data_IF_635271635895
#
_entry.id   IF_635271635895
#
_cell.length_a   1.000
_cell.length_b   1.000
_cell.length_c   1.000
_cell.angle_alpha   90.00
_cell.angle_beta   90.00
_cell.angle_gamma   90.00
#
_symmetry.space_group_name_H-M   'P 1'
#
loop_
_entity.id
_entity.type
_entity.pdbx_description
1 polymer ?
#
# COMPACT_ATOMS: atom_id res chain seq x y z
N UNK A 1 29.85 15.95 8.75
CA UNK A 1 29.29 15.17 9.27
C UNK A 1 27.82 14.87 9.26
N UNK A 2 27.08 13.70 8.81
CA UNK A 2 25.80 13.48 8.46
C UNK A 2 25.02 14.07 9.71
N UNK A 3 23.81 14.85 9.33
CA UNK A 3 22.69 14.84 10.20
C UNK A 3 22.03 14.16 10.09
N UNK A 4 21.28 13.58 11.52
CA UNK A 4 19.66 13.02 11.16
C UNK A 4 18.59 13.80 10.62
N UNK A 5 18.40 15.21 9.94
CA UNK A 5 17.45 15.88 9.49
C UNK A 5 18.04 15.49 8.25
N UNK A 6 19.21 15.36 7.54
CA UNK A 6 19.62 14.86 6.29
C UNK A 6 18.93 13.40 6.07
N UNK A 7 19.07 12.75 6.60
CA UNK A 7 19.02 11.58 6.25
C UNK A 7 17.23 11.36 6.17
N UNK A 8 16.46 11.97 7.74
CA UNK A 8 14.88 12.24 7.40
C UNK A 8 14.30 12.99 5.73
N UNK A 9 14.98 13.50 5.90
CA UNK A 9 14.43 14.53 4.56
C UNK A 9 14.56 13.84 3.31
N UNK A 10 15.94 13.26 2.95
CA UNK A 10 15.81 12.21 1.83
C UNK A 10 15.23 11.10 1.83
N UNK A 11 14.52 10.77 3.32
CA UNK A 11 13.65 9.36 3.45
C UNK A 11 11.95 9.55 2.91
N UNK A 12 11.55 10.99 3.36
CA UNK A 12 10.63 11.24 2.94
C UNK A 12 10.43 12.01 1.45
N UNK A 13 11.26 12.60 0.92
CA UNK A 13 11.79 12.07 0.15
C UNK A 13 11.22 11.37 -0.99
N UNK A 14 12.19 10.02 -0.56
CA UNK A 14 11.52 9.05 -1.32
C UNK A 14 10.63 8.61 -1.07
N UNK A 15 10.06 8.49 -0.41
CA UNK A 15 8.86 7.96 0.16
C UNK A 15 7.37 9.07 -0.41
N UNK A 16 7.78 10.13 -1.07
CA UNK A 16 7.15 11.05 -1.82
C UNK A 16 7.25 10.89 -3.36
N UNK A 17 7.89 9.94 -3.58
CA UNK A 17 8.49 9.38 -5.30
C UNK A 17 9.44 9.79 -5.87
N UNK A 18 10.48 10.73 -4.83
CA UNK A 18 11.96 10.92 -5.60
C UNK A 18 12.45 10.09 -5.61
N UNK A 19 12.76 9.89 -6.68
CA UNK A 19 13.59 8.51 -7.23
C UNK A 19 15.48 8.75 -6.85
N UNK A 20 15.60 10.11 -6.51
CA UNK A 20 17.33 10.99 -6.27
C UNK A 20 17.48 11.57 -5.60
N UNK A 21 16.83 11.78 -4.34
CA UNK A 21 16.59 12.64 -3.48
C UNK A 21 18.47 13.51 -2.50
N UNK A 22 19.22 12.36 -2.87
CA UNK A 22 20.44 13.00 -2.24
C UNK A 22 21.71 13.67 -2.92
N UNK A 23 21.92 14.60 -3.22
CA UNK A 23 23.32 14.86 -3.93
C UNK A 23 24.54 14.44 -3.49
N UNK A 24 25.45 14.24 -4.54
CA UNK A 24 26.15 13.61 -3.89
C UNK A 24 27.68 14.45 -3.14
N UNK A 25 27.11 15.92 -3.68
CA UNK A 25 27.65 16.87 -2.98
C UNK A 25 28.12 17.01 -1.18
N UNK A 26 26.78 16.31 -0.88
CA UNK A 26 26.39 16.28 0.33
C UNK A 26 27.16 15.07 0.89
N UNK A 27 27.82 14.30 0.49
CA UNK A 27 27.93 12.41 1.35
C UNK A 27 29.18 12.71 1.15
N UNK A 28 29.78 12.96 -0.36
CA UNK A 28 31.60 12.51 -0.45
C UNK A 28 32.20 12.85 0.18
N UNK A 29 32.45 13.28 1.22
CA UNK A 29 32.96 13.76 2.40
C UNK A 29 32.79 13.26 3.87
N UNK A 30 31.60 12.50 3.71
CA UNK A 30 31.21 11.68 4.94
C UNK A 30 31.56 10.32 4.61
N UNK A 31 31.96 9.90 3.06
CA UNK A 31 32.55 8.68 2.76
C UNK A 31 33.93 8.78 3.00
N UNK A 32 34.63 9.95 3.30
CA UNK A 32 35.79 9.91 3.97
C UNK A 32 37.10 10.21 2.65
N UNK A 33 36.25 10.73 1.27
CA UNK A 33 37.00 11.24 0.59
C UNK A 33 37.90 12.72 0.82
N UNK A 34 39.00 12.88 -0.01
CA UNK A 34 39.75 14.36 0.77
C UNK A 34 39.52 15.19 -1.12
N UNK A 35 39.36 14.45 -1.87
CA UNK A 35 38.20 15.20 -3.03
C UNK A 35 37.14 14.72 -3.88
N UNK A 36 36.68 15.97 -4.41
CA UNK A 36 34.95 15.51 -4.88
C UNK A 36 35.32 15.00 -6.21
N UNK A 37 36.60 14.81 -6.78
CA UNK A 37 37.08 14.21 -8.13
C UNK A 37 36.95 12.34 -7.91
N UNK A 38 38.36 12.28 -6.87
CA UNK A 38 38.18 10.71 -6.21
C UNK A 38 36.85 10.51 -5.88
N UNK A 39 35.73 11.31 -5.20
CA UNK A 39 34.14 10.21 -4.95
C UNK A 39 33.61 9.91 -6.34
N UNK A 40 33.76 11.02 -7.01
CA UNK A 40 32.97 10.42 -8.11
C UNK A 40 33.85 9.84 -9.03
N UNK A 41 34.98 9.86 -9.13
CA UNK A 41 35.47 8.35 -9.92
C UNK A 41 35.07 7.19 -9.47
N UNK A 42 35.00 7.17 -7.68
CA UNK A 42 34.71 5.39 -6.88
C UNK A 42 33.27 5.66 -7.26
N UNK A 43 32.05 6.39 -7.40
CA UNK A 43 31.10 5.99 -7.57
C UNK A 43 30.50 6.04 -9.12
N UNK A 44 31.74 6.20 -10.01
CA UNK A 44 31.44 5.79 -11.60
C UNK A 44 31.63 4.24 -11.87
N UNK A 45 32.88 4.24 -11.02
CA UNK A 45 33.67 2.88 -10.92
C UNK A 45 33.22 1.66 -9.97
N UNK A 46 32.01 2.35 -9.15
CA UNK A 46 31.34 1.12 -8.20
C UNK A 46 30.77 0.31 -8.89
N UNK A 47 29.72 -0.89 -8.43
CA UNK A 47 29.08 -1.67 -8.88
C UNK A 47 27.41 -0.91 -8.86
N UNK A 48 27.31 0.72 -8.98
CA UNK A 48 26.36 1.18 -8.93
C UNK A 48 25.77 1.83 -10.48
N UNK A 49 24.25 1.25 -10.84
CA UNK A 49 23.90 1.00 -12.19
C UNK A 49 23.45 2.72 -12.63
N UNK A 50 23.93 3.33 -13.32
CA UNK A 50 23.02 4.63 -13.61
C UNK A 50 21.53 4.45 -14.25
N UNK A 51 20.90 5.77 -13.95
CA UNK A 51 19.67 5.38 -13.93
C UNK A 51 18.69 4.66 -12.99
N UNK A 52 19.11 3.81 -11.86
CA UNK A 52 18.48 3.28 -11.18
C UNK A 52 19.38 3.75 -9.64
N UNK A 53 20.57 3.44 -9.47
CA UNK A 53 20.98 3.95 -8.35
C UNK A 53 21.89 5.76 -8.32
N UNK A 54 21.64 6.31 -9.50
CA UNK A 54 22.29 7.50 -9.21
C UNK A 54 21.94 8.37 -10.89
N UNK A 55 21.67 9.38 -11.36
CA UNK A 55 21.79 10.08 -11.86
C UNK A 55 22.03 11.44 -12.55
N UNK A 56 23.05 11.96 -13.26
CA UNK A 56 23.88 12.68 -13.75
C UNK A 56 23.33 13.70 -14.54
N UNK A 57 23.17 14.92 -13.80
CA UNK A 57 22.51 16.11 -14.83
C UNK A 57 23.83 16.89 -15.21
N UNK A 58 23.94 16.91 -16.38
CA UNK A 58 24.52 17.60 -17.32
C UNK A 58 24.54 19.02 -16.84
N UNK A 59 25.80 19.50 -16.67
CA UNK A 59 25.93 20.84 -16.28
C UNK A 59 26.39 22.33 -18.02
N UNK A 60 25.63 22.78 -18.10
CA UNK A 60 26.33 23.80 -19.05
C UNK A 60 27.47 24.15 -19.08
N UNK A 61 28.88 23.43 -19.57
CA UNK A 61 30.09 23.57 -19.95
C UNK A 61 30.40 25.19 -19.97
N UNK A 62 29.87 25.61 -20.72
CA UNK A 62 29.93 27.05 -21.44
C UNK A 62 29.90 27.94 -20.96
N UNK A 63 28.66 27.91 -19.27
CA UNK A 63 28.42 28.92 -18.28
C UNK A 63 29.42 28.57 -17.10
N UNK A 64 30.04 27.20 -17.38
CA UNK A 64 31.17 26.89 -16.27
C UNK A 64 30.57 26.02 -14.72
N UNK A 65 29.12 25.80 -15.46
CA UNK A 65 27.69 24.76 -14.58
C UNK A 65 28.50 23.60 -14.34
N UNK A 66 28.82 22.89 -13.53
CA UNK A 66 29.77 21.79 -13.46
C UNK A 66 28.41 20.56 -13.43
N UNK A 67 28.64 19.27 -13.98
CA UNK A 67 27.73 17.99 -13.52
C UNK A 67 27.35 18.10 -11.97
N UNK A 68 25.95 17.64 -12.14
CA UNK A 68 25.74 17.18 -10.58
C UNK A 68 25.51 15.70 -10.92
N UNK A 69 25.33 15.17 -9.18
CA UNK A 69 25.24 13.98 -9.85
C UNK A 69 24.36 13.26 -8.31
N UNK A 70 23.05 13.00 -8.51
CA UNK A 70 21.91 13.02 -7.57
C UNK A 70 21.84 11.14 -7.41
N UNK A 71 21.70 10.85 -6.00
CA UNK A 71 21.43 9.35 -5.76
C UNK A 71 20.34 9.49 -4.86
N UNK A 72 19.95 7.45 -5.36
CA UNK A 72 19.39 7.23 -4.31
C UNK A 72 19.67 6.93 -2.92
N UNK A 73 18.54 6.51 -2.04
CA UNK A 73 19.27 6.37 -0.29
C UNK A 73 19.82 5.15 -0.42
N UNK A 74 19.68 4.38 -1.39
CA UNK A 74 20.54 3.05 -0.97
C UNK A 74 21.59 3.08 -2.00
N UNK A 75 21.64 3.68 -2.72
CA UNK A 75 23.03 4.32 -3.55
C UNK A 75 23.85 4.94 -2.69
N UNK A 76 23.33 6.07 -1.87
CA UNK A 76 24.27 6.41 -0.73
C UNK A 76 24.34 5.73 -0.21
N UNK A 77 24.25 4.65 1.00
CA UNK A 77 24.45 3.65 1.67
C UNK A 77 25.30 2.46 1.28
N UNK A 78 25.50 2.32 -0.07
CA UNK A 78 26.74 1.31 -1.15
C UNK A 78 27.42 2.33 -1.64
N UNK A 79 27.62 3.04 -1.81
CA UNK A 79 28.59 4.15 -1.88
C UNK A 79 29.61 4.13 -0.71
N UNK A 80 29.16 4.52 0.68
CA UNK A 80 29.79 5.02 1.49
C UNK A 80 30.68 3.36 2.25
N UNK A 81 29.68 2.31 1.74
CA UNK A 81 30.41 0.68 2.18
C UNK A 81 31.54 1.04 0.66
N UNK A 82 31.07 1.10 -0.09
CA UNK A 82 32.30 0.86 -1.33
C UNK A 82 33.64 1.93 -1.67
N UNK A 83 33.47 3.02 -0.43
CA UNK A 83 34.38 3.49 -0.54
C UNK A 83 35.68 3.20 0.66
N UNK A 84 35.34 2.17 1.25
CA UNK A 84 35.79 1.11 2.37
C UNK A 84 36.94 1.67 3.30
N UNK A 85 36.21 3.03 3.69
CA UNK A 85 37.01 3.75 5.11
C UNK A 85 36.39 3.58 6.19
N UNK A 86 36.77 3.78 7.19
CA UNK A 86 36.35 4.19 8.42
C UNK A 86 35.11 5.00 9.12
N UNK A 87 35.40 6.52 7.97
CA UNK A 87 34.29 7.17 8.22
C UNK A 87 33.19 6.97 7.38
N UNK A 88 33.58 6.24 6.10
CA UNK A 88 32.22 5.53 5.27
C UNK A 88 31.86 4.62 6.18
N UNK A 89 32.29 3.69 6.85
CA UNK A 89 31.59 2.54 7.49
C UNK A 89 30.68 3.01 8.82
N UNK A 90 30.94 4.23 9.36
CA UNK A 90 30.81 4.83 10.38
C UNK A 90 28.83 5.41 9.35
N UNK A 91 29.42 6.30 8.80
CA UNK A 91 28.29 6.96 8.12
C UNK A 91 27.67 6.16 7.34
N UNK A 92 27.73 4.73 6.94
CA UNK A 92 26.72 3.71 6.44
C UNK A 92 25.67 3.50 7.32
N UNK A 93 26.72 2.97 8.65
CA UNK A 93 25.79 2.88 10.35
C UNK A 93 25.09 3.31 10.55
N UNK A 94 25.31 5.05 10.53
CA UNK A 94 24.48 5.83 10.96
C UNK A 94 22.87 5.99 9.81
N UNK A 95 22.89 5.69 8.59
CA UNK A 95 22.27 5.85 7.65
C UNK A 95 21.15 4.59 8.06
N UNK A 96 21.72 3.46 7.81
CA UNK A 96 20.73 2.24 8.50
C UNK A 96 20.46 2.62 9.88
N UNK A 97 20.92 3.01 10.72
CA UNK A 97 20.27 3.39 12.35
C UNK A 97 18.86 4.28 11.97
N UNK A 98 19.13 5.22 11.62
CA UNK A 98 18.16 6.49 11.21
C UNK A 98 16.84 6.42 10.49
N UNK A 99 17.58 5.39 9.28
CA UNK A 99 16.33 4.25 8.29
C UNK A 99 15.46 3.76 9.52
N UNK A 100 16.39 2.52 10.30
CA UNK A 100 15.38 1.40 10.90
C UNK A 100 14.44 2.47 12.32
N UNK A 101 15.14 3.61 12.94
CA UNK A 101 14.01 4.02 13.73
C UNK A 101 12.92 4.87 12.90
N UNK A 102 13.27 5.37 11.61
CA UNK A 102 12.05 6.15 10.59
C UNK A 102 10.98 5.21 10.71
N UNK A 103 11.60 3.81 9.95
CA UNK A 103 10.66 2.32 9.49
C UNK A 103 10.01 2.17 11.10
N UNK A 104 10.25 2.11 11.77
CA UNK A 104 9.58 1.79 13.34
C UNK A 104 8.40 2.69 13.66
N UNK A 105 8.81 4.52 13.46
CA UNK A 105 8.05 5.07 13.76
C UNK A 105 6.52 5.10 12.89
N UNK A 106 7.12 5.03 11.49
CA UNK A 106 5.94 4.84 10.25
C UNK A 106 5.19 3.37 10.57
N UNK A 107 5.82 2.14 11.13
CA UNK A 107 4.93 0.76 11.32
C UNK A 107 4.19 1.49 12.71
N UNK A 108 4.61 2.25 13.61
CA UNK A 108 4.20 2.64 14.69
C UNK A 108 2.49 3.15 14.35
N UNK A 109 2.72 4.22 14.03
CA UNK A 109 1.88 4.94 13.47
C UNK A 109 0.67 4.70 12.52
N UNK A 110 1.29 3.35 11.56
CA UNK A 110 0.22 2.77 10.47
C UNK A 110 -0.71 1.65 11.49
N UNK A 111 0.24 0.85 12.63
CA UNK A 111 -0.60 -0.06 13.95
C UNK A 111 -1.70 1.01 14.66
N UNK A 112 -0.98 2.43 15.16
CA UNK A 112 -2.00 3.21 15.20
C UNK A 112 -3.49 3.77 14.80
N UNK A 113 -3.00 3.57 13.27
CA UNK A 113 -4.21 3.93 12.62
C UNK A 113 -5.42 2.74 12.21
N UNK A 114 -4.95 1.41 12.66
CA UNK A 114 -5.41 0.21 12.78
C UNK A 114 -6.13 -0.48 14.05
N UNK A 115 -6.07 0.32 14.85
CA UNK A 115 -6.55 -0.05 16.56
C UNK A 115 -7.23 1.14 16.36
N UNK A 116 -7.77 1.85 15.51
CA UNK A 116 -9.21 2.76 15.31
C UNK A 116 -10.39 1.48 14.58
N UNK A 117 -10.55 0.27 15.76
CA UNK A 117 -12.30 0.05 15.66
C UNK A 117 -12.79 1.15 16.09
N UNK A 118 -13.31 2.22 15.21
CA UNK A 118 -14.44 3.17 15.09
C UNK A 118 -14.84 3.44 13.42
N UNK A 119 -14.37 2.41 12.65
CA UNK A 119 -15.18 2.57 10.79
C UNK A 119 -15.99 1.88 11.25
N UNK A 120 -17.27 2.20 11.26
CA UNK A 120 -18.34 1.37 11.18
C UNK A 120 -18.22 0.76 9.91
N UNK A 121 -18.93 -0.85 10.11
CA UNK A 121 -18.68 -1.45 8.60
C UNK A 121 -18.99 -0.89 7.34
N UNK A 122 -18.33 -1.11 6.71
CA UNK A 122 -19.02 -0.24 4.96
C UNK A 122 -20.26 -0.94 4.53
N UNK A 123 -20.91 -2.00 5.18
CA UNK A 123 -21.56 -2.71 4.42
C UNK A 123 -22.56 -3.31 6.08
N UNK A 124 -23.13 -2.55 7.13
CA UNK A 124 -23.49 -2.76 7.95
C UNK A 124 -25.02 -3.34 8.65
N UNK A 125 -25.62 -3.36 6.99
CA UNK A 125 -27.11 -3.84 6.86
C UNK A 125 -27.10 -5.39 6.22
N UNK A 126 -27.40 -6.04 6.70
CA UNK A 126 -28.02 -7.37 5.80
C UNK A 126 -29.40 -7.65 5.25
N UNK A 127 -29.43 -8.29 4.24
CA UNK A 127 -30.43 -8.17 3.60
C UNK A 127 -32.10 -9.03 4.36
N UNK A 128 -31.71 -9.46 5.13
CA UNK A 128 -32.42 -10.46 6.36
C UNK A 128 -33.27 -9.25 7.04
N UNK A 129 -32.28 -8.85 7.71
CA UNK A 129 -32.71 -7.13 8.66
C UNK A 129 -33.44 -6.29 8.13
N UNK A 130 -33.25 -5.70 7.08
CA UNK A 130 -33.95 -4.77 6.11
C UNK A 130 -35.07 -5.59 5.44
N UNK A 131 -35.50 -6.94 5.19
CA UNK A 131 -36.38 -7.59 5.32
C UNK A 131 -37.71 -7.55 6.67
N UNK A 132 -36.62 -7.04 7.75
CA UNK A 132 -37.66 -7.80 8.86
C UNK A 132 -38.16 -6.12 9.11
N UNK A 133 -38.11 -5.33 8.96
CA UNK A 133 -38.48 -3.91 8.47
C UNK A 133 -39.61 -3.16 7.46
N UNK A 134 -39.29 -4.22 6.54
CA UNK A 134 -40.16 -3.23 5.23
C UNK A 134 -40.98 -4.88 4.21
N UNK A 135 -41.99 -4.51 3.98
CA UNK A 135 -43.09 -5.40 3.76
C UNK A 135 -42.55 -5.31 2.27
N UNK A 136 -41.77 -5.96 1.76
CA UNK A 136 -41.46 -6.81 0.46
C UNK A 136 -42.17 -8.13 0.14
N UNK A 137 -42.43 -8.52 -0.63
CA UNK A 137 -43.41 -9.76 -1.33
C UNK A 137 -42.46 -11.13 -1.02
N UNK A 138 -41.47 -10.92 -0.70
CA UNK A 138 -40.82 -11.79 -0.12
C UNK A 138 -39.01 -11.12 0.02
N UNK A 139 -37.85 -12.33 0.75
CA UNK A 139 -36.65 -12.28 0.77
C UNK A 139 -35.80 -12.01 -0.85
N UNK A 140 -36.27 -13.12 -2.18
CA UNK A 140 -36.03 -13.07 -3.23
C UNK A 140 -36.37 -11.30 -4.08
N UNK A 141 -37.60 -10.50 -3.57
CA UNK A 141 -37.59 -9.80 -3.88
C UNK A 141 -36.98 -8.38 -3.84
N UNK A 142 -36.88 -8.25 -2.77
CA UNK A 142 -35.81 -7.72 -2.12
C UNK A 142 -34.54 -7.65 -2.66
N UNK A 143 -33.53 -8.74 -2.72
CA UNK A 143 -32.67 -8.96 -3.46
C UNK A 143 -32.68 -8.63 -4.97
N UNK A 144 -34.01 -8.56 -5.54
CA UNK A 144 -34.12 -8.50 -7.27
C UNK A 144 -33.76 -6.95 -7.24
N UNK A 145 -34.45 -6.18 -6.44
CA UNK A 145 -34.66 -5.05 -6.56
C UNK A 145 -33.12 -4.17 -6.05
N UNK A 146 -32.52 -4.82 -4.91
CA UNK A 146 -31.03 -4.07 -4.72
C UNK A 146 -30.56 -4.77 -5.87
N UNK A 147 -30.39 -5.75 -6.43
CA UNK A 147 -29.23 -6.35 -7.90
C UNK A 147 -30.04 -5.25 -9.32
N UNK A 148 -30.81 -4.60 -9.16
CA UNK A 148 -31.47 -4.22 -10.58
C UNK A 148 -30.77 -2.76 -10.48
N UNK A 149 -30.94 -2.18 -9.21
CA UNK A 149 -30.96 -0.53 -8.69
C UNK A 149 -29.61 0.04 -7.85
N UNK A 150 -28.60 -1.09 -8.18
CA UNK A 150 -27.79 -0.90 -7.30
C UNK A 150 -26.10 -1.73 -7.91
N UNK A 151 -25.05 -1.16 -7.40
CA UNK A 151 -23.86 -2.29 -8.19
C UNK A 151 -23.31 -2.81 -7.06
N UNK A 152 -22.79 -4.26 -7.33
CA UNK A 152 -21.55 -4.88 -6.42
C UNK A 152 -20.11 -4.90 -6.45
N UNK A 153 -20.32 -4.35 -4.82
CA UNK A 153 -19.14 -4.15 -4.35
C UNK A 153 -18.91 -2.85 -4.31
N UNK A 154 -19.55 -1.47 -4.13
CA UNK A 154 -19.98 -0.15 -4.33
C UNK A 154 -21.00 -0.21 -2.78
N UNK A 155 -22.30 -0.81 -3.49
CA UNK A 155 -23.27 -0.73 -2.71
C UNK A 155 -23.81 -1.89 -1.87
N UNK A 156 -23.55 -3.25 -2.06
CA UNK A 156 -23.62 -4.00 -1.42
C UNK A 156 -22.67 -5.29 -1.77
N UNK A 157 -22.73 -6.42 -0.95
CA UNK A 157 -21.40 -7.45 -1.32
C UNK A 157 -22.47 -8.47 -0.66
N UNK A 158 -21.87 -9.80 -1.28
CA UNK A 158 -22.45 -10.89 -0.82
C UNK A 158 -20.94 -11.70 0.23
N UNK A 159 -21.89 -12.42 1.45
CA UNK A 159 -21.05 -12.49 2.19
C UNK A 159 -21.56 -14.46 2.36
N UNK A 160 -21.26 -15.32 2.02
CA UNK A 160 -21.47 -16.34 1.76
C UNK A 160 -23.18 -16.64 1.26
N UNK A 161 -24.34 -16.39 1.92
CA UNK A 161 -25.55 -16.43 1.22
C UNK A 161 -26.84 -15.38 1.38
N UNK A 162 -25.91 -14.54 2.00
CA UNK A 162 -26.34 -13.06 2.88
C UNK A 162 -25.84 -12.25 1.71
N UNK A 163 -26.69 -10.91 1.95
CA UNK A 163 -26.13 -9.49 0.68
C UNK A 163 -26.37 -8.37 2.22
N UNK A 164 -25.17 -7.59 1.81
CA UNK A 164 -25.01 -6.92 3.02
C UNK A 164 -25.04 -5.78 2.24
N UNK A 165 -25.52 -4.50 3.05
CA UNK A 165 -25.65 -3.31 1.85
C UNK A 165 -25.03 -2.37 3.13
N UNK A 166 -24.49 -1.44 2.15
CA UNK A 166 -24.02 0.47 2.56
C UNK A 166 -25.29 1.19 3.40
N UNK A 167 -24.69 1.88 4.25
CA UNK A 167 -25.65 2.81 4.95
C UNK A 167 -26.47 3.45 4.05
N UNK A 168 -25.99 4.25 2.60
CA UNK A 168 -26.98 5.04 2.14
C UNK A 168 -27.95 3.99 1.35
N UNK A 169 -27.02 3.12 0.64
CA UNK A 169 -28.43 2.13 0.19
C UNK A 169 -29.73 1.21 0.98
N UNK A 170 -29.09 1.18 2.11
CA UNK A 170 -30.41 1.07 3.43
C UNK A 170 -30.93 1.64 3.32
N UNK A 171 -30.85 3.27 3.40
CA UNK A 171 -31.50 4.46 4.02
C UNK A 171 -32.36 4.75 2.60
N UNK A 172 -32.11 4.55 1.33
CA UNK A 172 -32.82 4.73 0.50
C UNK A 172 -33.56 3.79 -0.13
N UNK A 173 -33.63 2.60 0.20
CA UNK A 173 -34.27 1.34 0.16
C UNK A 173 -35.41 1.23 1.51
N UNK A 174 -34.87 1.85 2.27
CA UNK A 174 -36.27 1.76 3.49
C UNK A 174 -37.06 3.26 3.22
N UNK A 175 -36.68 4.28 2.71
CA UNK A 175 -37.69 5.04 2.56
C UNK A 175 -38.17 5.20 0.90
N UNK A 176 -38.14 4.02 0.07
CA UNK A 176 -39.11 3.60 -0.86
C UNK A 176 -39.83 2.59 -0.56
N UNK A 177 -39.72 2.11 0.48
CA UNK A 177 -40.32 1.57 1.11
C UNK A 177 -41.89 1.00 2.09
N UNK A 178 -42.65 0.94 1.92
CA UNK A 178 -43.81 0.54 3.06
C UNK A 178 -43.66 -0.33 4.05
N UNK A 179 -43.12 0.56 5.19
CA UNK A 179 -43.28 -0.62 6.47
C UNK A 179 -44.64 -1.54 6.60
N UNK A 180 -44.02 -2.89 7.64
CA UNK A 180 -44.68 -3.52 7.64
C UNK A 180 -46.14 -3.11 8.93
N UNK A 181 -47.36 -3.33 8.51
CA UNK A 181 -48.39 -3.23 9.29
C UNK A 181 -47.69 -3.49 10.75
N UNK A 182 -47.82 -2.99 11.63
CA UNK A 182 -47.72 -3.24 13.78
C UNK A 182 -45.71 -2.50 13.87
N UNK A 183 -44.81 -2.08 12.80
CA UNK A 183 -43.68 -2.51 12.71
C UNK A 183 -43.02 -0.61 12.67
N UNK A 184 -42.46 -0.10 13.43
CA UNK A 184 -41.59 1.02 13.87
C UNK A 184 -40.36 0.52 13.36
N UNK A 185 -40.16 1.39 11.96
CA UNK A 185 -39.01 1.64 11.55
C UNK A 185 -37.99 2.60 12.84
N UNK A 186 -37.12 1.94 12.64
CA UNK A 186 -36.10 2.82 13.79
C UNK A 186 -35.75 3.89 13.40
N UNK A 187 -35.81 4.83 14.38
CA UNK A 187 -35.54 6.21 13.76
C UNK A 187 -33.37 6.12 13.62
N UNK A 188 -33.18 5.22 14.00
CA UNK A 188 -31.48 4.72 13.95
C UNK A 188 -31.62 2.96 13.66
N UNK A 189 -31.22 3.04 12.70
CA UNK A 189 -31.18 1.17 11.89
C UNK A 189 -29.91 0.96 13.30
N UNK A 190 -30.36 -0.52 14.06
CA UNK A 190 -29.92 -0.68 14.84
C UNK A 190 -28.65 -1.68 13.68
N UNK A 191 -27.07 -1.55 14.45
CA UNK A 191 -26.26 -2.20 13.62
C UNK A 191 -25.98 -3.72 13.92
N UNK A 192 -26.18 -4.71 13.14
CA UNK A 192 -25.85 -5.78 13.82
C UNK A 192 -23.74 -5.61 13.37
N UNK A 193 -23.11 -6.87 14.33
CA UNK A 193 -22.09 -7.04 14.13
C UNK A 193 -21.73 -7.54 12.97
N UNK A 194 -20.80 -6.92 11.59
CA UNK A 194 -20.37 -7.44 10.42
C UNK A 194 -19.79 -8.66 10.87
N UNK A 195 -19.90 -9.70 10.02
CA UNK A 195 -19.23 -11.13 9.92
C UNK A 195 -18.02 -11.13 9.33
N UNK A 196 -17.05 -10.21 10.18
CA UNK A 196 -15.46 -10.12 9.41
C UNK A 196 -14.59 -11.78 9.06
N UNK A 197 -14.78 -12.50 10.13
CA UNK A 197 -14.56 -13.77 10.23
C UNK A 197 -15.17 -14.40 8.78
N UNK A 198 -16.31 -14.33 8.17
CA UNK A 198 -16.89 -14.78 7.75
C UNK A 198 -16.35 -14.59 6.52
N UNK A 199 -15.96 -12.94 5.90
CA UNK A 199 -15.63 -11.92 5.19
C UNK A 199 -14.14 -12.72 4.49
N UNK A 200 -13.48 -12.79 5.70
CA UNK A 200 -11.78 -12.84 5.63
C UNK A 200 -11.97 -14.33 5.13
N UNK A 201 -12.86 -15.29 5.80
CA UNK A 201 -12.59 -16.63 5.52
C UNK A 201 -13.04 -16.53 3.65
N UNK A 202 -14.15 -15.92 3.22
CA UNK A 202 -14.35 -16.13 2.11
C UNK A 202 -13.21 -15.47 1.18
N UNK A 203 -12.76 -14.41 1.40
CA UNK A 203 -11.39 -14.09 0.62
C UNK A 203 -10.49 -15.17 0.63
N UNK A 204 -10.16 -15.40 1.51
CA UNK A 204 -9.28 -16.69 1.75
C UNK A 204 -9.28 -17.41 0.91
N UNK A 205 -10.88 -18.16 1.03
CA UNK A 205 -11.31 -19.50 0.02
C UNK A 205 -10.80 -19.02 -1.80
N UNK A 206 -11.71 -17.76 -1.91
CA UNK A 206 -11.54 -17.54 -3.42
C UNK A 206 -10.06 -17.21 -3.52
N UNK A 207 -9.12 -17.04 -2.93
CA UNK A 207 -7.24 -16.61 -2.97
C UNK A 207 -7.29 -18.46 -3.12
N UNK A 208 -7.33 -19.07 -2.10
CA UNK A 208 -7.26 -20.83 -2.57
C UNK A 208 -7.75 -21.14 -3.53
N UNK A 209 -8.75 -20.83 -4.12
CA UNK A 209 -9.48 -21.91 -5.46
C UNK A 209 -8.44 -21.15 -6.64
N UNK A 210 -8.46 -19.79 -6.42
CA UNK A 210 -7.51 -19.34 -8.03
C UNK A 210 -6.02 -20.04 -7.91
N UNK A 211 -5.37 -20.71 -6.43
CA UNK A 211 -4.04 -20.92 -6.51
C UNK A 211 -4.25 -22.46 -7.11
N UNK A 212 -5.24 -23.12 -6.42
CA UNK A 212 -5.47 -24.64 -6.58
C UNK A 212 -5.76 -24.76 -8.39
N UNK A 213 -6.49 -23.58 -9.11
CA UNK A 213 -6.85 -23.75 -10.17
C UNK A 213 -5.54 -23.47 -11.45
N UNK A 214 -4.62 -22.30 -11.08
CA UNK A 214 -3.59 -22.07 -11.54
C UNK A 214 -2.72 -23.44 -11.91
N UNK A 215 -2.53 -24.23 -10.29
CA UNK A 215 -1.64 -25.01 -9.79
C UNK A 215 -2.16 -26.59 -10.70
N UNK A 216 -2.99 -26.46 -11.22
CA UNK A 216 -3.79 -27.84 -12.57
C UNK A 216 -3.69 -27.10 -13.83
N UNK A 217 -3.72 -25.98 -14.21
CA UNK A 217 -3.34 -25.57 -15.51
C UNK A 217 -1.32 -25.49 -15.34
N UNK A 218 -0.88 -25.67 -14.68
CA UNK A 218 0.09 -25.90 -14.66
C UNK A 218 1.16 -26.92 -15.07
N UNK A 219 0.36 -28.07 -14.11
CA UNK A 219 0.40 -29.27 -14.21
C UNK A 219 0.05 -30.22 -15.77
N UNK A 220 -1.35 -29.81 -15.91
CA UNK A 220 -1.82 -29.77 -17.53
C UNK A 220 -0.29 -29.38 -18.62
N UNK A 221 0.35 -28.55 -18.74
CA UNK A 221 1.21 -27.98 -19.55
C UNK A 221 2.38 -28.51 -19.38
N UNK A 222 2.88 -29.19 -18.23
CA UNK A 222 3.91 -29.79 -17.72
C UNK A 222 4.20 -31.33 -18.64
N UNK A 223 2.57 -31.78 -18.63
CA UNK A 223 2.56 -33.55 -19.13
C UNK A 223 2.58 -33.10 -20.61
N UNK A 224 2.28 -32.25 -20.82
CA UNK A 224 2.07 -32.44 -22.87
C UNK A 224 3.55 -32.18 -23.08
N UNK A 225 4.43 -31.66 -22.30
CA UNK A 225 6.16 -31.27 -23.08
C UNK A 225 6.72 -32.85 -22.95
N UNK A 226 6.26 -33.51 -22.08
CA UNK A 226 6.60 -35.09 -21.89
C UNK A 226 6.33 -35.54 -23.31
N UNK A 227 5.38 -35.21 -24.09
CA UNK A 227 5.22 -36.27 -25.83
C UNK A 227 5.74 -35.80 -27.25
N UNK A 228 7.03 -34.97 -26.85
CA UNK A 228 7.96 -34.28 -27.91
C UNK A 228 9.00 -35.04 -27.65
#
# INVERSE_FOLDING_TARGET
MLTEKFILDALEAERNGQQFPIDFDDIWENAGYSRKDSGIRALLKGRLIPEIDFHIIVGNKVLGISNKHKLSVDASKSFCLAANTDKGEEARRYFIEVEKRYRQHLERSLSLSFDTKSEEPAFPYSSTQIHEWVDYCNRTYTRSVIKNDYEEGIDYIWVEREMYLNADAATILLNAARPRPGVIIPSELKKRPFPWDKLQQFQDNKINRRRSQSHLQSEALGQLSLFD
#
